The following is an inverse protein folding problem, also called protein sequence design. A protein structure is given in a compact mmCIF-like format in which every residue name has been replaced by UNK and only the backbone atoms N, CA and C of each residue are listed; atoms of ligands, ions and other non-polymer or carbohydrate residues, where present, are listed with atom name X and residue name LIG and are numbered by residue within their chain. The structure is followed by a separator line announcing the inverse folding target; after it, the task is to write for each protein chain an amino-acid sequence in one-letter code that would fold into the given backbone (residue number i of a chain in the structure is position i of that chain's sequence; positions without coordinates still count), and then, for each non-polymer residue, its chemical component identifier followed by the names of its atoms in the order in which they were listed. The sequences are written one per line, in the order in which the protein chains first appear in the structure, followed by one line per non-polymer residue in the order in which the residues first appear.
data_IF_726982032083
#
_entry.id   IF_726982032083
#
_cell.length_a   1.000
_cell.length_b   1.000
_cell.length_c   1.000
_cell.angle_alpha   90.00
_cell.angle_beta   90.00
_cell.angle_gamma   90.00
#
_symmetry.space_group_name_H-M   'P 1'
#
loop_
_entity.id
_entity.type
_entity.pdbx_description
1 polymer ?
#
# COMPACT_ATOMS: atom_id res chain seq x y z
N UNK A 1 -2.32 17.09 18.09
CA UNK A 1 -2.30 17.79 17.05
C UNK A 1 -3.00 16.18 16.42
N UNK A 2 -4.59 16.84 15.96
CA UNK A 2 -4.90 15.42 15.31
C UNK A 2 -4.38 15.51 13.58
N UNK A 3 -3.23 14.67 13.13
CA UNK A 3 -3.20 14.87 11.65
C UNK A 3 -4.66 15.04 10.95
N UNK A 4 -4.69 15.82 9.99
CA UNK A 4 -5.73 15.42 8.80
C UNK A 4 -5.79 14.38 8.31
N UNK A 5 -6.81 13.76 8.52
CA UNK A 5 -7.00 12.52 7.17
C UNK A 5 -6.29 12.64 5.87
N UNK A 6 -5.37 12.11 5.27
CA UNK A 6 -5.09 12.16 3.97
C UNK A 6 -5.70 10.87 2.89
N UNK A 7 -6.11 11.66 1.31
CA UNK A 7 -6.46 10.42 0.88
C UNK A 7 -5.68 9.37 0.11
N UNK A 8 -6.41 8.27 0.38
CA UNK A 8 -5.51 6.81 0.37
C UNK A 8 -6.53 6.30 -1.29
N UNK A 9 -5.79 5.81 -2.44
CA UNK A 9 -5.88 4.92 -3.50
C UNK A 9 -5.67 3.89 -2.94
N UNK A 10 -6.57 2.96 -2.28
CA UNK A 10 -6.63 1.20 -2.32
C UNK A 10 -7.01 0.38 -3.44
N UNK A 11 -5.96 -0.04 -3.93
CA UNK A 11 -5.84 -1.36 -5.34
C UNK A 11 -5.93 -2.91 -4.54
N UNK A 12 -7.23 -3.76 -4.72
CA UNK A 12 -7.51 -4.95 -4.66
C UNK A 12 -8.23 -5.61 -5.20
N UNK A 13 -7.76 -6.50 -6.04
CA UNK A 13 -8.93 -7.73 -6.75
C UNK A 13 -10.20 -7.96 -5.74
N UNK A 14 -9.87 -8.35 -5.19
CA UNK A 14 -10.81 -9.12 -4.14
C UNK A 14 -11.92 -7.85 -3.48
N UNK A 15 -13.09 -8.10 -3.67
CA UNK A 15 -14.06 -6.95 -3.49
C UNK A 15 -14.03 -7.10 -1.56
N UNK A 16 -14.24 -8.48 -1.00
CA UNK A 16 -14.72 -8.15 0.26
C UNK A 16 -13.36 -7.78 1.07
N UNK A 17 -12.26 -8.19 0.57
CA UNK A 17 -10.88 -7.72 0.91
C UNK A 17 -10.68 -6.41 1.05
N UNK A 18 -11.07 -5.61 -0.24
CA UNK A 18 -11.36 -4.45 -0.30
C UNK A 18 -12.06 -3.41 0.75
N UNK A 19 -13.11 -3.85 0.82
CA UNK A 19 -14.33 -3.11 1.50
C UNK A 19 -13.54 -3.27 2.86
N UNK A 20 -12.95 -4.45 3.55
CA UNK A 20 -13.32 -4.64 4.89
C UNK A 20 -11.40 -3.12 4.97
N UNK A 21 -10.70 -3.16 3.88
CA UNK A 21 -9.41 -2.66 4.19
C UNK A 21 -9.84 -0.91 4.12
N UNK A 22 -10.89 -0.41 3.02
CA UNK A 22 -11.20 0.47 2.82
C UNK A 22 -12.12 0.82 4.30
N UNK A 23 -12.81 0.38 4.63
CA UNK A 23 -13.33 0.61 6.15
C UNK A 23 -12.58 0.75 7.42
N UNK A 24 -11.61 -0.20 7.21
CA UNK A 24 -10.55 0.37 8.23
C UNK A 24 -9.98 1.85 8.10
N UNK A 25 -9.54 2.20 7.02
CA UNK A 25 -8.53 2.97 6.66
C UNK A 25 -9.45 4.58 6.75
N UNK A 26 -10.50 4.26 6.66
CA UNK A 26 -12.07 5.49 6.82
C UNK A 26 -12.25 5.54 8.16
N UNK A 27 -12.46 4.56 8.99
CA UNK A 27 -12.44 4.70 10.46
C UNK A 27 -11.05 5.29 11.08
N UNK A 28 -9.94 5.21 10.27
CA UNK A 28 -8.46 5.96 11.08
C UNK A 28 -8.78 7.35 10.47
N UNK A 29 -9.63 7.90 9.72
CA UNK A 29 -9.88 8.94 9.96
C UNK A 29 -9.08 9.74 8.07
N UNK A 30 -9.07 8.55 7.33
CA UNK A 30 -8.38 8.92 5.93
C UNK A 30 -9.43 8.65 4.69
N UNK A 31 -9.73 9.41 3.73
CA UNK A 31 -10.22 9.11 2.85
C UNK A 31 -9.88 8.28 1.48
N UNK A 32 -10.57 6.91 1.67
CA UNK A 32 -10.36 6.13 1.05
C UNK A 32 -11.07 6.10 -0.64
N UNK A 33 -10.29 6.14 -2.17
CA UNK A 33 -10.67 5.54 -3.06
C UNK A 33 -10.59 4.08 -3.26
N UNK A 34 -11.80 3.42 -3.64
CA UNK A 34 -10.81 1.67 -4.24
C UNK A 34 -10.35 1.52 -5.65
N UNK A 35 -10.01 0.96 -5.99
CA UNK A 35 -10.16 0.51 -7.23
C UNK A 35 -9.70 -1.07 -6.80
N UNK A 36 -10.50 -1.51 -8.13
CA UNK A 36 -10.22 -3.55 -8.06
C UNK A 36 -9.19 -3.65 -9.08
N UNK A 37 -8.48 -2.80 -10.00
CA UNK A 37 -7.94 -3.18 -10.57
C UNK A 37 -6.71 -2.10 -10.80
N UNK A 38 -5.61 -2.15 -11.71
CA UNK A 38 -4.35 -1.26 -11.84
C UNK A 38 -4.79 0.07 -12.81
N UNK A 39 -5.38 -0.82 -13.87
CA UNK A 39 -5.82 0.15 -14.83
C UNK A 39 -6.82 0.87 -14.34
N UNK A 40 -8.21 0.56 -13.53
CA UNK A 40 -8.86 1.58 -12.85
C UNK A 40 -8.06 2.97 -11.99
N UNK A 41 -7.16 2.15 -10.93
CA UNK A 41 -6.19 2.67 -9.95
C UNK A 41 -5.54 4.22 -11.09
N UNK A 42 -5.29 3.62 -12.43
CA UNK A 42 -4.13 4.49 -13.37
C UNK A 42 -5.32 5.70 -13.71
N UNK A 43 -6.64 5.34 -13.91
CA UNK A 43 -7.10 6.26 -14.45
C UNK A 43 -8.09 7.13 -13.11
N UNK A 44 -8.36 6.71 -11.98
CA UNK A 44 -8.80 7.36 -10.83
C UNK A 44 -7.35 8.29 -10.58
N UNK A 45 -5.81 7.90 -10.97
CA UNK A 45 -4.84 8.53 -10.64
C UNK A 45 -4.45 9.81 -11.57
N UNK A 46 -5.35 9.82 -12.56
CA UNK A 46 -5.07 10.74 -13.55
C UNK A 46 -6.70 12.17 -13.59
N UNK A 47 -7.88 11.36 -13.50
CA UNK A 47 -8.78 12.58 -13.38
C UNK A 47 -9.29 12.83 -11.90
N UNK A 48 -8.74 12.22 -10.83
CA UNK A 48 -9.38 12.79 -9.40
C UNK A 48 -7.97 12.89 -8.89
N UNK A 49 -7.29 13.83 -8.95
CA UNK A 49 -5.80 14.17 -8.09
C UNK A 49 -6.05 15.18 -6.75
N UNK A 50 -5.37 15.15 -5.70
CA UNK A 50 -4.45 14.18 -5.35
C UNK A 50 -4.50 13.31 -4.37
N UNK A 51 -4.09 11.78 -4.73
CA UNK A 51 -3.83 11.11 -3.94
C UNK A 51 -2.40 11.15 -3.18
N UNK A 52 -2.48 10.93 -1.53
CA UNK A 52 -1.28 11.06 -0.72
C UNK A 52 -0.52 9.61 -0.79
N UNK A 53 -1.34 8.62 -0.55
CA UNK A 53 -1.06 7.21 -0.79
C UNK A 53 -1.77 6.45 -1.36
N UNK A 54 -0.70 4.99 -2.01
CA UNK A 54 -1.39 4.31 -3.05
C UNK A 54 -1.42 2.65 -2.19
N UNK A 55 -1.96 1.94 -2.06
CA UNK A 55 -1.96 0.96 -1.05
C UNK A 55 -2.77 -0.09 -2.07
N UNK A 56 -1.41 -0.81 -2.16
CA UNK A 56 -1.89 -2.03 -3.74
C UNK A 56 -1.27 -3.31 -3.46
N UNK A 57 -1.99 -4.54 -3.62
CA UNK A 57 -1.21 -5.63 -4.12
C UNK A 57 -0.34 -5.73 -5.10
N UNK A 58 0.91 -6.65 -4.57
CA UNK A 58 1.96 -6.69 -5.89
C UNK A 58 1.02 -8.08 -7.10
N UNK A 59 0.50 -8.61 -6.27
CA UNK A 59 0.05 -10.19 -7.07
C UNK A 59 -1.40 -9.83 -7.43
N UNK A 60 -1.64 -9.26 -8.73
CA UNK A 60 -3.16 -8.74 -9.25
C UNK A 60 -3.13 -9.18 -10.90
N UNK A 61 -4.06 -9.48 -11.19
CA UNK A 61 -4.45 -9.98 -12.20
C UNK A 61 -3.59 -8.88 -13.18
N UNK A 62 -3.17 -8.99 -14.45
CA UNK A 62 -2.54 -8.06 -15.53
C UNK A 62 -1.35 -6.94 -15.03
N UNK A 63 -1.59 -6.07 -14.42
CA UNK A 63 -0.44 -4.80 -14.48
C UNK A 63 0.17 -4.84 -12.26
N UNK A 64 1.35 -5.53 -12.32
CA UNK A 64 1.56 -6.12 -11.09
C UNK A 64 1.43 -4.48 -9.96
N UNK A 65 1.48 -4.50 -8.89
CA UNK A 65 1.70 -3.72 -8.02
C UNK A 65 2.52 -3.23 -8.08
N UNK A 66 3.89 -3.59 -8.39
CA UNK A 66 5.41 -2.84 -8.84
C UNK A 66 5.57 -2.08 -9.72
N UNK A 67 4.69 -2.65 -10.44
CA UNK A 67 4.22 -1.66 -11.95
C UNK A 67 3.13 -0.14 -12.00
N UNK A 68 2.32 -0.62 -11.56
CA UNK A 68 1.40 0.20 -10.65
C UNK A 68 2.00 1.52 -9.84
N UNK A 69 2.67 1.04 -9.13
CA UNK A 69 3.99 2.27 -8.11
C UNK A 69 4.45 3.07 -9.02
N UNK A 70 5.07 2.23 -10.26
CA UNK A 70 6.25 3.20 -11.11
C UNK A 70 5.45 3.94 -11.90
N UNK A 71 4.16 3.69 -12.73
CA UNK A 71 3.28 4.41 -13.15
C UNK A 71 2.78 5.57 -11.99
N UNK A 72 2.20 5.68 -10.72
CA UNK A 72 1.91 5.93 -10.48
C UNK A 72 2.31 7.35 -9.67
N UNK A 73 3.76 6.98 -9.62
CA UNK A 73 4.79 8.24 -9.41
C UNK A 73 4.98 8.81 -10.14
N UNK A 74 5.06 8.32 -11.89
CA UNK A 74 5.13 9.02 -13.15
C UNK A 74 3.83 9.84 -12.48
N UNK A 75 2.81 9.60 -12.38
CA UNK A 75 1.46 10.64 -12.41
C UNK A 75 1.81 11.60 -11.46
N UNK A 76 1.77 11.21 -10.47
CA UNK A 76 1.99 11.93 -8.83
C UNK A 76 3.18 11.74 -8.20
N UNK A 77 4.13 12.64 -8.60
CA UNK A 77 5.76 12.46 -7.97
C UNK A 77 5.71 12.47 -6.62
N UNK A 78 4.97 12.91 -5.70
CA UNK A 78 4.78 12.73 -4.09
C UNK A 78 4.00 11.85 -3.50
N UNK A 79 3.64 11.17 -4.09
CA UNK A 79 2.43 9.89 -3.94
C UNK A 79 3.75 8.74 -3.33
N UNK A 80 2.95 8.27 -1.84
CA UNK A 80 3.70 7.42 -0.58
C UNK A 80 2.76 5.84 -1.55
N UNK A 81 3.98 4.84 -1.82
CA UNK A 81 3.43 3.56 -1.93
C UNK A 81 3.65 2.64 -0.90
N UNK A 82 2.58 2.06 -0.71
CA UNK A 82 2.30 0.30 0.44
C UNK A 82 1.65 -0.83 -0.61
N UNK A 83 3.62 -1.70 -0.68
CA UNK A 83 2.56 -2.83 -1.65
C UNK A 83 2.59 -3.83 -0.68
N UNK A 84 1.40 -4.97 -0.35
CA UNK A 84 0.82 -5.89 0.40
C UNK A 84 1.50 -6.69 -0.42
N UNK A 85 2.07 -7.78 0.07
CA UNK A 85 2.37 -9.36 -0.79
C UNK A 85 1.90 -10.54 -0.19
N UNK A 86 1.12 -11.21 -0.43
CA UNK A 86 0.90 -12.83 -0.44
C UNK A 86 2.00 -14.05 -0.57
N UNK A 87 3.30 -13.43 -1.04
CA UNK A 87 4.55 -14.60 -1.20
C UNK A 87 5.83 -14.39 -0.55
N UNK A 88 6.32 -15.36 -0.79
CA UNK A 88 7.28 -15.25 -0.05
C UNK A 88 8.46 -14.04 -0.39
N UNK A 89 9.01 -14.14 0.94
CA UNK A 89 10.28 -12.67 0.73
C UNK A 89 11.39 -12.49 -0.13
N UNK A 90 11.39 -13.30 -1.19
CA UNK A 90 11.71 -13.43 -2.30
C UNK A 90 11.24 -12.23 -3.25
N UNK A 91 9.72 -12.29 -3.26
CA UNK A 91 9.00 -11.52 -3.93
C UNK A 91 9.09 -10.02 -3.52
N UNK A 92 9.06 -10.16 -2.44
CA UNK A 92 9.21 -8.46 -1.53
C UNK A 92 10.48 -8.03 -1.77
N UNK A 93 11.53 -8.87 -2.02
CA UNK A 93 13.25 -8.19 -2.10
C UNK A 93 13.19 -7.90 -3.44
N UNK A 94 12.45 -9.13 -5.30
CA UNK A 94 12.60 -8.47 -6.06
C UNK A 94 11.70 -7.14 -6.11
N UNK A 95 10.40 -7.10 -5.83
CA UNK A 95 9.55 -5.57 -6.17
C UNK A 95 10.53 -4.48 -4.83
N UNK A 96 10.81 -4.35 -3.97
CA UNK A 96 12.09 -3.48 -3.47
C UNK A 96 12.92 -3.53 -4.13
N UNK A 97 13.64 -4.15 -5.00
CA UNK A 97 14.45 -3.57 -6.21
C UNK A 97 14.45 -2.95 -7.24
N UNK A 98 13.26 -3.13 -7.84
CA UNK A 98 12.20 -3.07 -8.31
C UNK A 98 11.54 -1.44 -8.70
N UNK A 99 11.02 -0.98 -7.60
CA UNK A 99 10.69 0.45 -6.96
C UNK A 99 11.10 0.99 -5.69
N UNK A 100 12.21 1.21 -5.42
CA UNK A 100 12.97 1.80 -4.42
C UNK A 100 12.23 2.88 -3.60
N UNK A 101 12.16 2.74 -2.43
CA UNK A 101 11.49 3.62 -1.30
C UNK A 101 10.07 3.51 -1.29
N UNK A 102 9.76 2.24 -1.59
CA UNK A 102 7.72 1.76 -1.22
C UNK A 102 7.90 1.24 -0.04
N UNK A 103 7.16 1.20 0.93
CA UNK A 103 7.04 0.20 2.14
C UNK A 103 6.40 -0.95 1.26
N UNK A 104 6.51 -1.67 2.62
CA UNK A 104 6.27 -3.54 2.17
C UNK A 104 5.23 -3.88 3.20
N UNK A 105 4.40 -4.37 3.35
CA UNK A 105 3.58 -5.29 4.51
C UNK A 105 3.36 -6.59 4.04
N UNK A 106 3.88 -7.46 4.77
CA UNK A 106 3.75 -9.09 4.23
C UNK A 106 2.19 -9.46 4.50
N UNK A 107 1.43 -10.52 3.47
CA UNK A 107 0.43 -10.89 4.00
C UNK A 107 1.09 -12.43 4.65
N UNK A 108 0.25 -13.00 6.01
CA UNK A 108 -1.10 -12.03 6.27
C UNK A 108 -1.03 -10.62 7.62
N UNK A 109 -1.46 -9.70 7.39
CA UNK A 109 -0.91 -8.95 8.42
C UNK A 109 -2.43 -8.36 8.78
N UNK A 110 -2.14 -7.91 10.30
CA UNK A 110 -3.09 -7.26 10.64
C UNK A 110 -3.84 -5.72 10.38
N UNK A 111 -5.11 -5.42 11.05
CA UNK A 111 -5.56 -4.03 10.72
C UNK A 111 -4.18 -3.23 10.86
N UNK A 112 -3.79 -3.51 12.29
CA UNK A 112 -3.04 -2.67 13.06
C UNK A 112 -1.70 -2.17 12.43
N UNK A 113 -0.74 -3.48 11.72
CA UNK A 113 0.13 -3.23 10.85
C UNK A 113 -0.14 -2.65 9.67
N UNK A 114 -1.12 -2.74 8.99
CA UNK A 114 -1.47 -2.36 7.86
C UNK A 114 -1.78 -0.37 8.25
N UNK A 115 -1.78 -0.13 9.52
CA UNK A 115 -2.15 1.00 9.83
C UNK A 115 -1.06 1.53 10.17
N UNK A 116 -0.08 1.16 11.02
CA UNK A 116 1.35 1.60 11.44
C UNK A 116 1.76 1.46 9.99
N UNK A 117 1.75 0.70 8.78
CA UNK A 117 3.10 0.86 8.19
C UNK A 117 2.29 2.00 7.27
N UNK A 118 1.11 2.59 6.64
CA UNK A 118 0.06 3.41 6.02
C UNK A 118 1.01 4.87 6.99
N UNK A 119 0.76 5.13 8.54
CA UNK A 119 1.27 6.34 9.03
C UNK A 119 2.74 6.31 8.84
N UNK A 120 3.54 5.13 9.33
CA UNK A 120 5.17 4.75 9.06
C UNK A 120 5.54 6.00 7.57
N UNK A 121 5.04 5.19 6.69
CA UNK A 121 5.21 6.19 5.45
C UNK A 121 4.31 7.55 4.77
N UNK A 122 3.21 7.87 5.98
CA UNK A 122 2.97 9.04 5.81
C UNK A 122 4.44 10.25 6.54
N UNK A 123 4.75 9.50 7.38
CA UNK A 123 5.36 10.11 8.78
C UNK A 123 6.57 10.43 8.52
N UNK A 124 7.42 9.43 8.09
CA UNK A 124 9.16 9.46 7.77
C UNK A 124 10.04 9.69 9.64
N UNK A 125 9.52 8.95 10.22
CA UNK A 125 11.54 8.57 11.00
C UNK A 125 11.75 7.41 10.85
N UNK A 126 12.73 7.04 10.06
CA UNK A 126 13.38 5.55 9.37
C UNK A 126 12.81 4.42 8.82
N UNK A 127 13.08 3.60 8.21
CA UNK A 127 12.48 2.46 7.86
C UNK A 127 12.18 1.67 8.82
N UNK A 128 10.98 1.29 9.19
CA UNK A 128 11.03 0.23 10.30
C UNK A 128 11.58 -1.23 9.46
N UNK A 129 12.72 -1.05 10.16
CA UNK A 129 13.21 -2.82 9.79
C UNK A 129 12.33 -3.82 10.66
N UNK A 130 11.13 -4.23 10.18
CA UNK A 130 10.90 -5.43 10.65
C UNK A 130 11.72 -6.61 10.65
N UNK A 131 12.23 -6.57 12.26
CA UNK A 131 13.23 -7.75 12.58
C UNK A 131 12.01 -8.57 12.64
N UNK A 132 11.97 -9.96 11.94
CA UNK A 132 11.65 -11.02 11.93
C UNK A 132 11.67 -11.46 13.37
N UNK A 133 10.52 -11.62 13.46
CA UNK A 133 10.15 -12.73 14.89
C UNK A 133 11.29 -13.24 14.75
N UNK A 134 11.81 -13.70 16.12
CA UNK A 134 12.66 -14.72 15.90
C UNK A 134 11.62 -16.34 16.83
N UNK A 135 11.52 -17.03 15.58
CA UNK A 135 10.82 -18.32 15.96
C UNK A 135 11.46 -18.41 17.59
N UNK A 136 11.67 -18.19 18.45
CA UNK A 136 12.12 -18.95 19.71
C UNK A 136 11.69 -20.21 20.11
N UNK A 137 12.57 -21.18 19.48
CA UNK A 137 12.51 -22.38 20.49
C UNK A 137 12.07 -23.22 21.03
N UNK A 138 11.51 -24.65 20.74
CA UNK A 138 12.15 -25.63 21.69
C UNK A 138 11.65 -27.04 20.68
#
# INVERSE_FOLDING_TARGET
MKRAGVRILLVEDEVEVAETVSDLLTALGHEVAVANDAETAIKLLREVPPFQVLVSDIVMPGLSGAELAMEARRIAKDIRVVLTSGYSASVVESARREVPGCCYLPKPYSMKELSDVVEACLGRSDPVQTQAIPTGGA
#
